data_IF_211423470425
#
_entry.id   IF_211423470425
#
_cell.length_a   1.000
_cell.length_b   1.000
_cell.length_c   1.000
_cell.angle_alpha   90.00
_cell.angle_beta   90.00
_cell.angle_gamma   90.00
#
_symmetry.space_group_name_H-M   'P 1'
#
loop_
_entity.id
_entity.type
_entity.pdbx_description
1 polymer ?
#
# COMPACT_ATOMS: atom_id res chain seq x y z
N UNK A 1 -8.07 4.80 -6.88
CA UNK A 1 -8.72 3.86 -5.93
C UNK A 1 -10.52 4.32 -5.83
N UNK A 2 -10.60 4.59 -5.16
CA UNK A 2 -12.06 5.21 -4.30
C UNK A 2 -12.75 5.98 -5.36
N UNK A 3 -12.75 6.64 -6.41
CA UNK A 3 -13.36 6.94 -7.80
C UNK A 3 -13.93 5.60 -8.90
N UNK A 4 -12.49 5.01 -8.72
CA UNK A 4 -13.26 3.41 -9.40
C UNK A 4 -13.92 2.64 -8.97
N UNK A 5 -13.96 2.58 -7.51
CA UNK A 5 -14.57 2.19 -6.90
C UNK A 5 -15.95 2.31 -6.98
N UNK A 6 -16.83 3.60 -6.83
CA UNK A 6 -17.93 3.83 -6.56
C UNK A 6 -18.30 3.89 -8.17
N UNK A 7 -17.95 4.36 -8.74
CA UNK A 7 -18.44 3.91 -10.51
C UNK A 7 -18.69 2.17 -11.14
N UNK A 8 -18.12 1.59 -10.03
CA UNK A 8 -18.26 0.05 -10.50
C UNK A 8 -19.39 -0.90 -10.20
N UNK A 9 -19.97 -1.54 -11.13
CA UNK A 9 -20.96 -2.66 -11.03
C UNK A 9 -20.55 -3.19 -9.50
N UNK A 10 -19.71 -3.32 -8.82
CA UNK A 10 -20.06 -3.87 -7.41
C UNK A 10 -20.44 -2.67 -6.52
N UNK A 11 -19.68 -1.80 -6.25
CA UNK A 11 -20.08 -0.56 -5.64
C UNK A 11 -21.45 -0.41 -5.51
N UNK A 12 -22.46 -0.52 -7.36
CA UNK A 12 -23.36 0.07 -7.33
C UNK A 12 -24.60 -1.33 -6.71
N UNK A 13 -24.08 -2.48 -6.94
CA UNK A 13 -24.76 -3.82 -5.90
C UNK A 13 -24.75 -3.29 -4.24
N UNK A 14 -23.50 -2.79 -3.85
CA UNK A 14 -23.65 -2.52 -2.53
C UNK A 14 -24.36 -1.34 -1.91
N UNK A 15 -24.76 -0.25 -2.91
CA UNK A 15 -25.38 0.80 -2.31
C UNK A 15 -26.30 1.30 -3.64
N UNK A 16 -27.15 0.66 -4.09
CA UNK A 16 -28.12 0.95 -5.74
C UNK A 16 -28.35 2.28 -5.15
N UNK A 17 -29.27 2.76 -3.89
CA UNK A 17 -29.84 4.07 -3.71
C UNK A 17 -29.19 5.31 -3.88
N UNK A 18 -27.65 4.91 -3.13
CA UNK A 18 -26.15 6.37 -3.41
C UNK A 18 -25.77 6.74 -4.88
N UNK A 19 -25.87 8.12 -4.35
CA UNK A 19 -24.98 8.95 -5.62
C UNK A 19 -24.04 8.23 -6.01
N UNK A 20 -22.44 8.43 -6.82
CA UNK A 20 -21.69 7.72 -7.39
C UNK A 20 -20.87 8.42 -6.05
N UNK A 21 -20.55 10.03 -6.22
CA UNK A 21 -19.70 10.96 -5.12
C UNK A 21 -19.82 10.10 -3.42
N UNK A 22 -21.16 10.01 -2.74
CA UNK A 22 -21.23 9.57 -2.18
C UNK A 22 -20.48 8.35 -2.19
N UNK A 23 -20.87 7.02 -2.63
CA UNK A 23 -19.74 6.25 -2.42
C UNK A 23 -19.03 5.92 -3.19
N UNK A 24 -17.74 7.36 -3.31
CA UNK A 24 -16.81 7.37 -2.87
C UNK A 24 -16.04 7.94 -1.72
N UNK A 25 -17.06 8.69 -0.77
CA UNK A 25 -16.68 9.10 0.55
C UNK A 25 -16.75 7.59 1.39
N UNK A 26 -17.86 6.79 1.47
CA UNK A 26 -17.96 5.56 1.49
C UNK A 26 -16.48 4.76 2.09
N UNK A 27 -16.14 4.22 0.76
CA UNK A 27 -14.77 4.14 0.65
C UNK A 27 -13.81 4.00 1.44
N UNK A 28 -13.40 5.73 1.47
CA UNK A 28 -12.54 6.51 2.01
C UNK A 28 -12.81 6.19 4.08
N UNK A 29 -14.08 6.26 3.97
CA UNK A 29 -14.23 5.88 5.57
C UNK A 29 -14.16 4.36 5.55
N UNK A 30 -14.18 3.60 4.65
CA UNK A 30 -14.13 2.13 5.42
C UNK A 30 -12.56 1.46 5.34
N UNK A 31 -11.89 2.15 3.98
CA UNK A 31 -10.46 2.28 3.97
C UNK A 31 -9.58 2.60 5.38
N UNK A 32 -9.77 3.54 6.04
CA UNK A 32 -9.37 3.69 7.12
C UNK A 32 -9.48 3.27 8.19
N UNK A 33 -11.14 2.21 8.39
CA UNK A 33 -11.30 1.18 8.96
C UNK A 33 -10.56 -0.01 8.80
N UNK A 34 -10.37 -0.57 7.58
CA UNK A 34 -9.65 -1.61 7.50
C UNK A 34 -8.90 -1.37 5.88
N UNK A 35 -7.46 -0.95 5.84
CA UNK A 35 -7.21 -0.55 4.04
C UNK A 35 -7.51 -2.00 3.21
N UNK A 36 -7.13 -3.27 4.05
CA UNK A 36 -7.03 -4.59 3.04
C UNK A 36 -8.61 -5.03 2.90
N UNK A 37 -9.24 -4.76 3.76
CA UNK A 37 -10.62 -5.30 3.25
C UNK A 37 -11.55 -4.57 2.35
N UNK A 38 -11.18 -3.18 2.27
CA UNK A 38 -11.74 -1.91 1.31
C UNK A 38 -11.07 -2.10 0.01
N UNK A 39 -9.82 -2.10 0.14
CA UNK A 39 -8.90 -2.21 -1.72
C UNK A 39 -9.22 -3.48 -2.28
N UNK A 40 -9.17 -4.27 -1.92
CA UNK A 40 -9.51 -5.63 -2.54
C UNK A 40 -10.63 -6.03 -3.53
N UNK A 41 -11.41 -4.75 -3.33
CA UNK A 41 -13.09 -4.48 -3.89
C UNK A 41 -12.70 -3.89 -5.14
N UNK A 42 -11.49 -3.13 -5.84
CA UNK A 42 -11.05 -2.59 -6.36
C UNK A 42 -10.10 -3.48 -7.08
N UNK A 43 -9.95 -3.30 -9.02
CA UNK A 43 -9.05 -4.22 -9.63
C UNK A 43 -7.99 -3.64 -9.37
N UNK A 44 -7.09 -4.27 -8.59
CA UNK A 44 -4.97 -3.87 -8.43
C UNK A 44 -4.96 -2.94 -9.22
N UNK A 45 -4.88 -3.48 -10.54
CA UNK A 45 -4.22 -1.89 -10.96
C UNK A 45 -5.05 -0.38 -11.48
N UNK A 46 -5.99 -0.23 -10.77
CA UNK A 46 -6.55 0.84 -10.53
C UNK A 46 -6.33 1.47 -9.50
N UNK A 47 -6.36 0.68 -8.34
CA UNK A 47 -5.83 1.43 -7.30
C UNK A 47 -5.21 3.11 -7.49
N UNK A 48 -3.72 3.01 -8.08
CA UNK A 48 -2.98 4.13 -8.31
C UNK A 48 -1.86 3.70 -7.95
N UNK A 49 -0.98 2.71 -8.45
CA UNK A 49 0.48 3.03 -7.68
C UNK A 49 1.55 3.27 -8.23
N UNK A 50 1.52 4.26 -9.21
CA UNK A 50 2.60 4.98 -9.62
C UNK A 50 2.11 5.85 -11.14
N UNK A 51 2.98 7.34 -10.52
CA UNK A 51 2.66 8.33 -12.09
C UNK A 51 2.28 7.85 -13.03
N UNK A 52 3.40 6.74 -13.80
CA UNK A 52 2.95 6.54 -15.15
C UNK A 52 2.47 4.99 -15.34
N UNK A 53 1.72 4.32 -14.55
CA UNK A 53 1.25 3.05 -14.71
C UNK A 53 0.56 3.00 -15.81
N UNK A 54 0.08 4.01 -16.89
CA UNK A 54 -0.96 3.52 -17.82
C UNK A 54 -0.29 3.27 -18.74
N UNK A 55 1.41 3.66 -18.98
CA UNK A 55 2.42 3.80 -19.95
C UNK A 55 3.04 2.62 -19.97
N UNK A 56 2.40 1.52 -18.71
CA UNK A 56 3.46 0.17 -19.07
C UNK A 56 2.85 -0.67 -19.80
N UNK A 57 3.02 -2.02 -19.78
CA UNK A 57 2.61 -3.39 -19.91
C UNK A 57 1.43 -3.56 -19.32
N UNK A 58 0.10 -3.07 -19.46
CA UNK A 58 -0.89 -3.65 -18.94
C UNK A 58 -1.12 -5.16 -18.37
N UNK A 59 -0.97 -5.61 -18.74
CA UNK A 59 -1.23 -7.49 -18.60
C UNK A 59 -0.09 -8.20 -17.26
N UNK A 60 1.08 -7.07 -17.73
CA UNK A 60 2.35 -7.72 -16.53
C UNK A 60 2.20 -6.47 -15.30
N UNK A 61 1.52 -5.61 -15.13
CA UNK A 61 1.01 -4.98 -14.25
C UNK A 61 -0.04 -5.50 -13.52
N UNK A 62 -1.29 -5.96 -14.17
CA UNK A 62 -2.65 -6.71 -13.41
C UNK A 62 -1.82 -7.97 -13.07
N UNK A 63 -1.22 -8.75 -13.41
CA UNK A 63 -0.47 -10.14 -12.91
C UNK A 63 0.32 -9.73 -11.73
N UNK A 64 1.28 -8.95 -11.86
CA UNK A 64 2.10 -8.44 -10.80
C UNK A 64 1.40 -8.13 -9.31
N UNK A 65 0.41 -7.17 -9.68
CA UNK A 65 -0.75 -6.21 -8.42
C UNK A 65 -1.51 -7.79 -7.87
N UNK A 66 -2.11 -8.17 -8.90
CA UNK A 66 -2.70 -9.59 -8.37
C UNK A 66 -2.34 -10.52 -7.56
N UNK A 67 -0.74 -10.97 -7.99
CA UNK A 67 0.19 -11.79 -6.91
C UNK A 67 0.21 -11.17 -5.73
N UNK A 68 0.55 -9.31 -5.54
CA UNK A 68 0.65 -8.81 -4.58
C UNK A 68 -0.47 -8.71 -3.66
N UNK A 69 -1.49 -8.37 -4.23
CA UNK A 69 -2.81 -8.53 -3.26
C UNK A 69 -3.00 -9.87 -2.70
N UNK A 70 -2.77 -11.20 -3.74
CA UNK A 70 -3.00 -12.99 -2.96
C UNK A 70 -1.98 -12.45 -1.84
N UNK A 71 -0.36 -12.36 -1.65
CA UNK A 71 0.55 -12.61 -0.77
C UNK A 71 0.05 -11.47 0.18
N UNK A 72 -0.70 -10.35 0.08
CA UNK A 72 -1.03 -9.31 1.21
C UNK A 72 -2.52 -10.31 1.97
N UNK A 73 -3.64 -10.75 0.89
CA UNK A 73 -4.83 -11.43 2.09
C UNK A 73 -3.83 -12.67 2.73
N UNK A 74 -3.18 -13.69 1.96
CA UNK A 74 -2.97 -14.90 2.60
C UNK A 74 -2.29 -14.67 3.86
N UNK A 75 -1.50 -13.30 3.52
CA UNK A 75 -0.41 -13.08 5.08
C UNK A 75 -0.98 -12.74 6.36
N UNK A 76 -2.46 -11.83 6.46
CA UNK A 76 -3.23 -11.81 7.14
C UNK A 76 -3.93 -12.72 7.86
N UNK A 77 -5.06 -13.36 6.44
CA UNK A 77 -5.50 -14.51 6.43
C UNK A 77 -6.72 -13.48 6.99
N UNK A 78 -7.94 -14.47 6.92
CA UNK A 78 -9.01 -13.74 6.45
C UNK A 78 -10.67 -14.39 7.72
N UNK A 79 -11.23 -14.11 8.43
CA UNK A 79 -11.90 -14.21 8.95
C UNK A 79 -13.55 -14.45 8.28
N UNK A 80 -13.39 -16.32 8.11
CA UNK A 80 -14.73 -16.58 7.21
C UNK A 80 -15.94 -16.27 7.18
N UNK A 81 -16.19 -16.02 8.60
CA UNK A 81 -17.71 -15.47 8.97
C UNK A 81 -17.48 -14.59 8.68
N UNK A 82 -16.93 -12.65 8.70
CA UNK A 82 -16.99 -11.46 8.51
C UNK A 82 -16.99 -11.40 7.19
N UNK A 83 -15.95 -12.02 6.47
CA UNK A 83 -15.90 -11.39 4.67
C UNK A 83 -16.23 -11.50 4.16
N UNK A 84 -15.57 -10.32 3.12
CA UNK A 84 -16.66 -10.51 2.10
C UNK A 84 -16.36 -11.55 0.72
N UNK A 85 -17.63 -11.54 -0.25
CA UNK A 85 -17.03 -12.62 -1.38
C UNK A 85 -16.06 -11.88 -2.17
N UNK A 86 -15.63 -10.70 -1.97
CA UNK A 86 -14.41 -9.47 -2.51
C UNK A 86 -13.10 -10.11 -2.22
N UNK A 87 -12.61 -10.33 -1.03
CA UNK A 87 -12.25 -10.78 -0.04
C UNK A 87 -11.42 -11.83 -0.14
N UNK A 88 -12.72 -12.54 0.15
CA UNK A 88 -12.55 -14.35 0.26
C UNK A 88 -11.96 -14.95 -1.27
N UNK A 89 -12.39 -14.21 -2.64
CA UNK A 89 -11.47 -14.53 -3.61
C UNK A 89 -10.40 -14.59 -3.93
N UNK A 90 -9.23 -13.83 -2.65
CA UNK A 90 -8.15 -13.34 -2.99
C UNK A 90 -7.08 -14.21 -2.11
N UNK A 91 -7.97 -15.34 -1.28
CA UNK A 91 -7.58 -16.35 -0.36
C UNK A 91 -7.13 -17.58 -1.53
N UNK A 92 -6.08 -18.05 -0.82
CA UNK A 92 -5.48 -19.14 -2.01
C UNK A 92 -6.43 -20.46 -2.03
N UNK A 93 -6.32 -20.45 -3.66
CA UNK A 93 -7.12 -21.94 -3.83
C UNK A 93 -8.58 -21.54 -4.22
N UNK A 94 -9.49 -20.35 -3.34
CA UNK A 94 -10.68 -19.94 -4.09
C UNK A 94 -10.85 -19.13 -4.92
N UNK A 95 -11.60 -19.21 -5.76
CA UNK A 95 -12.45 -18.32 -6.41
C UNK A 95 -13.20 -18.11 -6.56
N UNK A 96 -13.80 -16.69 -7.10
CA UNK A 96 -15.07 -16.06 -7.23
C UNK A 96 -16.09 -16.56 -6.97
N UNK A 97 -16.13 -17.91 -7.82
CA UNK A 97 -17.67 -18.72 -7.49
C UNK A 97 -18.06 -19.56 -5.88
N UNK A 98 -16.04 -19.88 -5.75
CA UNK A 98 -16.42 -20.39 -4.58
C UNK A 98 -16.21 -19.49 -3.22
N UNK A 99 -15.90 -18.17 -3.28
CA UNK A 99 -16.17 -17.43 -2.51
C UNK A 99 -17.75 -17.06 -2.31
N UNK A 100 -18.54 -16.75 -3.54
CA UNK A 100 -20.02 -16.44 -3.22
C UNK A 100 -20.57 -17.87 -3.05
N UNK A 101 -20.33 -18.97 -2.80
CA UNK A 101 -20.49 -20.16 -2.15
C UNK A 101 -20.58 -20.35 -0.43
N UNK A 102 -19.46 -19.81 -0.25
CA UNK A 102 -19.29 -19.56 1.19
C UNK A 102 -20.22 -18.54 2.07
N UNK A 103 -20.34 -17.25 1.28
CA UNK A 103 -21.05 -16.04 1.41
C UNK A 103 -22.47 -16.91 1.87
N UNK A 104 -22.73 -17.53 0.50
CA UNK A 104 -24.48 -18.43 0.55
C UNK A 104 -24.38 -19.30 1.58
N UNK A 105 -23.65 -20.35 1.32
CA UNK A 105 -23.94 -20.84 2.92
C UNK A 105 -24.17 -20.44 4.14
N UNK A 106 -22.73 -19.69 4.25
CA UNK A 106 -22.98 -19.06 5.76
C UNK A 106 -24.03 -17.97 6.25
N UNK A 107 -24.80 -17.44 4.99
CA UNK A 107 -25.93 -16.81 5.52
C UNK A 107 -27.26 -17.72 5.24
N UNK A 108 -27.02 -18.33 4.87
CA UNK A 108 -28.48 -19.65 4.80
C UNK A 108 -28.05 -21.06 6.28
N UNK A 109 -26.76 -21.44 6.54
CA UNK A 109 -26.77 -22.13 7.64
C UNK A 109 -26.21 -21.53 9.20
N UNK A 110 -25.91 -20.04 8.91
CA UNK A 110 -25.06 -19.34 10.07
C UNK A 110 -23.67 -19.54 10.33
N UNK A 111 -22.96 -19.14 10.54
CA UNK A 111 -21.74 -18.71 10.99
C UNK A 111 -20.90 -20.38 10.97
N UNK A 112 -20.17 -20.73 10.30
CA UNK A 112 -19.15 -21.44 10.26
C UNK A 112 -18.67 -21.60 11.80
N UNK A 113 -18.45 -22.72 12.41
CA UNK A 113 -18.22 -23.25 13.74
C UNK A 113 -16.81 -24.12 14.07
N UNK A 114 -16.25 -24.78 12.74
CA UNK A 114 -15.01 -25.20 12.56
C UNK A 114 -14.77 -25.24 10.93
N UNK A 115 -13.24 -25.47 10.72
CA UNK A 115 -13.00 -25.08 9.59
C UNK A 115 -13.39 -26.58 8.19
N UNK A 116 -13.53 -27.62 9.23
CA UNK A 116 -14.22 -28.99 8.46
C UNK A 116 -15.66 -28.57 7.99
N UNK A 117 -16.65 -27.41 8.19
CA UNK A 117 -17.71 -27.26 7.81
C UNK A 117 -17.90 -26.61 6.69
N UNK A 118 -16.33 -26.23 6.09
CA UNK A 118 -16.38 -25.65 4.56
C UNK A 118 -16.10 -26.55 3.78
N UNK A 119 -15.79 -27.81 3.56
CA UNK A 119 -16.38 -29.21 3.15
C UNK A 119 -17.79 -28.96 2.62
N UNK A 120 -18.87 -28.57 3.12
CA UNK A 120 -19.98 -28.33 3.27
C UNK A 120 -20.55 -27.49 1.99
N UNK A 121 -19.52 -26.87 2.03
CA UNK A 121 -19.61 -25.68 0.48
C UNK A 121 -19.66 -26.22 -0.69
N UNK A 122 -20.89 -25.80 -1.45
CA UNK A 122 -20.76 -26.31 -2.64
C UNK A 122 -19.72 -26.21 -3.47
N UNK A 123 -18.85 -26.91 -4.41
CA UNK A 123 -17.42 -26.94 -5.27
C UNK A 123 -16.28 -26.67 -4.60
N UNK A 124 -16.26 -26.27 -3.06
CA UNK A 124 -15.06 -26.70 -2.05
C UNK A 124 -14.77 -27.90 -1.76
N UNK A 125 -13.77 -28.64 -2.43
CA UNK A 125 -13.47 -30.04 -2.47
C UNK A 125 -12.40 -30.07 -1.48
N UNK A 126 -11.87 -31.04 -1.31
CA UNK A 126 -10.32 -31.84 -0.49
C UNK A 126 -9.44 -31.18 -0.45
N UNK A 127 -8.86 -30.77 -2.14
CA UNK A 127 -7.64 -30.13 -2.74
C UNK A 127 -7.91 -28.28 -2.31
N UNK A 128 -9.18 -27.62 -2.73
CA UNK A 128 -9.46 -26.29 -2.53
C UNK A 128 -9.40 -26.23 -1.12
N UNK A 129 -9.67 -27.41 -0.23
CA UNK A 129 -9.90 -26.87 1.52
C UNK A 129 -8.14 -26.94 1.97
N UNK A 130 -7.40 -27.55 1.40
CA UNK A 130 -6.16 -27.94 1.64
C UNK A 130 -5.56 -26.61 1.23
N UNK A 131 -5.46 -26.12 0.20
CA UNK A 131 -5.28 -24.95 -0.48
C UNK A 131 -5.68 -23.50 0.47
N UNK A 132 -6.56 -23.44 1.01
CA UNK A 132 -7.22 -22.29 1.65
C UNK A 132 -7.67 -22.36 3.20
N UNK A 133 -7.46 -23.71 3.78
CA UNK A 133 -7.79 -23.96 5.10
C UNK A 133 -6.98 -22.73 5.92
N UNK A 134 -5.74 -22.96 6.05
CA UNK A 134 -4.64 -22.18 6.95
C UNK A 134 -4.67 -21.24 6.66
N UNK A 135 -5.85 -20.55 5.70
CA UNK A 135 -5.91 -19.03 5.84
C UNK A 135 -6.85 -18.13 5.83
N UNK A 136 -7.66 -19.41 5.92
CA UNK A 136 -9.41 -19.18 6.54
C UNK A 136 -9.61 -19.22 7.97
N UNK A 137 -9.95 -18.00 9.04
CA UNK A 137 -9.90 -18.05 10.00
C UNK A 137 -11.43 -18.19 11.03
N UNK A 138 -11.81 -18.74 12.13
CA UNK A 138 -12.92 -18.77 12.76
C UNK A 138 -12.42 -18.83 14.24
N UNK A 139 -12.89 -17.56 14.32
CA UNK A 139 -12.59 -16.78 15.88
C UNK A 139 -13.19 -17.13 17.25
N UNK A 140 -14.50 -17.51 17.06
CA UNK A 140 -15.18 -17.97 17.84
C UNK A 140 -16.02 -19.87 17.97
N UNK A 141 -15.14 -20.38 17.39
CA UNK A 141 -15.37 -21.83 17.20
C UNK A 141 -15.23 -23.01 17.65
N UNK A 142 -15.63 -24.39 17.38
CA UNK A 142 -15.31 -25.47 18.48
C UNK A 142 -14.52 -25.89 18.58
N UNK A 143 -13.27 -25.36 17.48
CA UNK A 143 -11.92 -25.89 17.35
C UNK A 143 -10.94 -24.79 17.92
N UNK A 144 -10.51 -24.54 19.05
CA UNK A 144 -9.35 -23.67 19.13
C UNK A 144 -8.51 -23.49 18.35
N UNK A 145 -7.68 -24.06 17.67
CA UNK A 145 -6.73 -24.17 16.31
C UNK A 145 -7.16 -23.17 14.85
N UNK A 146 -8.96 -23.35 15.16
CA UNK A 146 -9.56 -22.70 13.97
C UNK A 146 -9.00 -21.15 13.80
N UNK A 147 -8.66 -20.47 14.91
CA UNK A 147 -8.70 -18.97 15.05
C UNK A 147 -6.87 -18.88 14.66
N UNK A 148 -6.19 -20.03 14.63
CA UNK A 148 -4.67 -19.38 13.92
C UNK A 148 -4.60 -19.78 12.68
N UNK A 149 -2.99 -20.14 12.26
CA UNK A 149 -2.56 -20.01 10.94
C UNK A 149 -2.59 -21.49 10.85
N UNK A 150 -1.87 -22.27 12.51
CA UNK A 150 -2.06 -23.73 11.94
C UNK A 150 -2.81 -24.69 11.47
N UNK A 151 -2.40 -24.92 10.45
CA UNK A 151 -2.99 -25.50 8.99
C UNK A 151 -3.85 -26.82 9.99
N UNK A 152 -4.88 -27.48 9.37
CA UNK A 152 -5.98 -28.36 9.76
C UNK A 152 -4.97 -30.29 9.83
N UNK A 153 -4.18 -30.38 8.80
CA UNK A 153 -3.35 -31.33 8.33
C UNK A 153 -2.21 -31.46 9.49
N UNK A 154 -1.81 -30.31 10.08
CA UNK A 154 -1.01 -30.41 11.41
C UNK A 154 -1.35 -30.26 12.18
N UNK A 155 -2.91 -30.55 12.50
CA UNK A 155 -3.22 -30.73 13.72
C UNK A 155 -2.93 -32.36 15.13
N UNK A 156 -2.35 -32.59 14.21
CA UNK A 156 -1.79 -34.24 14.94
C UNK A 156 -0.61 -33.63 15.45
N UNK A 157 0.15 -32.69 14.79
CA UNK A 157 1.03 -31.98 15.37
C UNK A 157 1.42 -31.87 16.57
N UNK A 158 -0.08 -30.62 17.09
CA UNK A 158 -0.71 -30.02 17.77
C UNK A 158 -0.97 -31.35 19.12
N UNK A 159 -1.89 -31.77 18.71
CA UNK A 159 -2.03 -33.17 19.44
C UNK A 159 -1.03 -33.81 20.19
N UNK A 160 0.01 -34.30 19.61
CA UNK A 160 1.62 -34.52 20.17
C UNK A 160 2.40 -34.02 21.31
N UNK A 161 2.07 -32.59 20.68
CA UNK A 161 2.53 -31.70 21.86
C UNK A 161 1.23 -31.31 22.81
N UNK A 162 0.58 -31.64 23.15
CA UNK A 162 -0.61 -31.55 24.31
C UNK A 162 -0.20 -32.86 24.92
N UNK A 163 -0.41 -33.70 24.35
CA UNK A 163 0.05 -35.30 25.05
C UNK A 163 1.16 -35.45 25.89
N UNK A 164 2.23 -34.41 25.24
CA UNK A 164 3.33 -34.27 26.18
C UNK A 164 3.71 -33.19 26.93
N UNK A 165 2.88 -32.86 27.37
CA UNK A 165 2.75 -31.48 28.47
C UNK A 165 1.91 -31.94 29.13
N UNK A 166 0.73 -32.97 29.21
CA UNK A 166 -0.20 -32.94 30.12
C UNK A 166 -1.36 -32.03 29.83
N UNK A 167 -1.44 -31.04 29.06
CA UNK A 167 -2.31 -29.89 29.05
C UNK A 167 -3.22 -30.11 28.16
N UNK A 168 -4.59 -28.86 28.07
CA UNK A 168 -5.51 -28.78 27.34
C UNK A 168 -5.05 -27.66 26.24
N UNK A 169 -5.31 -27.52 24.60
CA UNK A 169 -5.53 -26.81 23.90
C UNK A 169 -5.31 -25.22 24.41
N UNK A 170 -6.45 -24.65 25.14
CA UNK A 170 -6.84 -23.47 25.48
C UNK A 170 -5.90 -22.98 26.44
N UNK A 171 -5.40 -24.18 27.37
CA UNK A 171 -4.19 -23.77 28.38
C UNK A 171 -2.61 -23.44 27.89
N UNK A 172 -2.65 -24.08 26.26
CA UNK A 172 -1.10 -23.90 25.66
C UNK A 172 -0.87 -22.69 25.19
N UNK A 173 -2.17 -22.74 24.50
CA UNK A 173 -2.10 -21.16 23.96
C UNK A 173 -2.00 -19.77 24.34
N UNK A 174 -1.29 -19.03 23.92
CA UNK A 174 -0.72 -17.59 24.89
C UNK A 174 0.49 -18.33 25.87
N UNK A 175 0.33 -19.49 26.31
CA UNK A 175 2.02 -19.67 27.12
C UNK A 175 3.29 -20.02 26.67
N UNK A 176 3.58 -18.46 26.59
CA UNK A 176 5.27 -17.93 26.10
C UNK A 176 5.99 -19.02 26.61
N UNK A 177 6.27 -18.54 27.61
CA UNK A 177 7.37 -19.61 28.83
C UNK A 177 7.41 -20.86 28.18
N UNK A 178 6.24 -22.04 28.78
CA UNK A 178 6.09 -23.15 28.19
C UNK A 178 6.47 -23.52 26.25
N UNK A 179 5.95 -22.24 25.60
CA UNK A 179 6.11 -22.75 23.86
C UNK A 179 7.49 -22.65 23.64
N UNK A 180 8.38 -21.91 24.35
CA UNK A 180 9.96 -21.55 24.07
C UNK A 180 10.45 -22.47 24.83
N UNK A 181 10.05 -23.27 26.16
CA UNK A 181 11.22 -24.68 26.52
C UNK A 181 10.65 -25.60 25.93
N UNK A 182 10.15 -25.57 24.59
CA UNK A 182 9.86 -26.76 23.83
C UNK A 182 10.94 -26.89 22.63
N UNK A 183 11.54 -28.27 22.19
CA UNK A 183 12.15 -28.19 21.45
C UNK A 183 11.34 -28.89 20.21
N UNK A 184 11.32 -28.22 18.88
CA UNK A 184 10.94 -28.58 17.93
C UNK A 184 10.64 -29.91 17.41
N UNK A 185 12.13 -30.03 17.32
CA UNK A 185 12.91 -31.73 16.99
C UNK A 185 12.02 -32.71 17.90
N UNK A 186 11.68 -32.61 19.06
CA UNK A 186 10.43 -33.68 19.60
C UNK A 186 9.19 -33.80 19.30
N UNK A 187 9.13 -33.25 17.89
CA UNK A 187 7.39 -32.88 17.12
C UNK A 187 7.40 -33.26 15.97
N UNK A 188 8.53 -33.48 15.34
CA UNK A 188 8.84 -34.14 14.04
C UNK A 188 8.14 -34.97 13.76
N UNK A 189 7.75 -35.65 12.28
CA UNK A 189 7.87 -36.73 11.86
C UNK A 189 7.96 -36.42 10.49
N UNK A 190 7.74 -37.78 9.49
CA UNK A 190 8.20 -38.10 8.12
C UNK A 190 7.65 -37.09 7.16
N UNK A 191 6.08 -36.25 7.49
CA UNK A 191 5.62 -35.67 7.17
C UNK A 191 6.11 -33.95 7.20
N UNK A 192 6.19 -33.81 8.48
CA UNK A 192 6.48 -32.13 8.82
C UNK A 192 7.65 -31.99 10.26
N UNK A 193 8.46 -31.55 8.86
CA UNK A 193 10.05 -31.66 9.36
C UNK A 193 10.01 -30.24 10.91
N UNK A 194 11.16 -29.67 11.33
CA UNK A 194 11.23 -28.83 12.08
C UNK A 194 10.87 -27.29 11.84
N UNK A 195 10.96 -26.75 10.58
CA UNK A 195 10.71 -25.54 10.32
C UNK A 195 8.81 -25.18 10.69
N UNK A 196 7.84 -26.05 10.54
CA UNK A 196 6.56 -26.03 10.56
C UNK A 196 6.57 -26.88 12.10
N UNK A 197 7.10 -27.50 12.83
CA UNK A 197 6.66 -27.62 13.88
C UNK A 197 6.82 -26.38 14.52
N UNK A 198 8.16 -25.54 14.65
CA UNK A 198 8.64 -24.31 14.74
C UNK A 198 7.80 -23.28 14.59
N UNK A 199 7.24 -23.21 13.22
CA UNK A 199 5.95 -22.13 13.02
C UNK A 199 4.51 -22.70 13.73
N UNK A 200 4.31 -23.79 13.94
CA UNK A 200 3.46 -24.03 14.86
C UNK A 200 3.83 -23.68 16.27
N UNK A 201 4.77 -23.68 16.74
CA UNK A 201 5.05 -23.45 18.20
C UNK A 201 4.95 -21.72 18.30
N UNK A 202 5.48 -21.09 17.11
CA UNK A 202 5.41 -19.27 17.24
C UNK A 202 3.59 -18.93 17.21
N UNK A 203 3.16 -19.83 16.18
CA UNK A 203 1.01 -19.49 16.04
C UNK A 203 0.81 -20.09 17.31
N UNK A 204 1.07 -21.07 18.27
CA UNK A 204 0.63 -21.73 19.59
C UNK A 204 0.47 -20.37 20.35
N UNK A 205 1.89 -19.71 20.39
CA UNK A 205 2.34 -18.26 21.00
C UNK A 205 1.29 -16.92 21.18
N UNK A 206 0.95 -16.90 19.55
CA UNK A 206 0.33 -15.81 19.41
C UNK A 206 -0.66 -16.25 18.58
N UNK A 207 -1.83 -16.89 18.34
CA UNK A 207 -2.80 -17.25 17.00
C UNK A 207 -3.19 -16.11 16.44
N UNK A 208 -3.16 -16.25 15.60
CA UNK A 208 -3.92 -15.42 14.22
C UNK A 208 -3.38 -14.12 14.26
N UNK A 209 -1.62 -13.85 14.52
CA UNK A 209 -1.00 -12.59 14.91
C UNK A 209 -0.94 -11.98 13.34
N UNK A 210 -1.39 -10.16 13.23
CA UNK A 210 -2.30 -9.80 12.31
C UNK A 210 -0.27 -9.22 12.00
N UNK A 211 0.00 -9.65 10.98
CA UNK A 211 1.32 -9.57 10.40
C UNK A 211 1.42 -7.40 10.03
N UNK A 212 0.38 -6.68 10.18
CA UNK A 212 0.23 -5.49 10.11
C UNK A 212 0.54 -4.50 11.06
N UNK A 213 1.45 -3.53 11.04
CA UNK A 213 1.89 -3.00 12.21
C UNK A 213 0.12 -2.17 13.01
N UNK A 214 0.79 -2.09 14.02
CA UNK A 214 -0.26 -1.44 14.97
C UNK A 214 -0.68 -0.07 14.90
N UNK A 215 -1.79 0.38 13.95
CA UNK A 215 -2.14 1.65 13.97
C UNK A 215 -2.52 2.72 15.04
N UNK A 216 -1.42 3.96 14.52
CA UNK A 216 -0.84 5.05 15.66
C UNK A 216 -1.69 5.97 14.67
N UNK A 217 -2.34 6.67 15.30
CA UNK A 217 -3.08 8.41 14.84
C UNK A 217 -2.06 9.28 15.07
N UNK A 218 -1.38 9.82 13.87
CA UNK A 218 -0.59 11.60 13.84
C UNK A 218 -1.52 12.23 14.60
N UNK A 219 -0.79 12.78 15.55
CA UNK A 219 -1.48 13.81 16.58
C UNK A 219 -1.29 15.45 15.65
N UNK A 220 -1.83 15.63 15.18
CA UNK A 220 -1.49 17.07 14.66
C UNK A 220 -1.67 17.86 15.51
N UNK A 221 -1.12 19.52 15.85
CA UNK A 221 -0.88 20.25 16.96
C UNK A 221 -2.32 21.01 16.78
N UNK A 222 -3.29 20.93 17.69
CA UNK A 222 -4.40 21.61 17.76
C UNK A 222 -3.87 23.10 17.19
N UNK A 223 -5.02 23.24 16.19
CA UNK A 223 -5.33 25.13 16.37
C UNK A 223 -4.37 25.30 15.12
N UNK A 224 -3.77 24.21 14.31
CA UNK A 224 -2.86 24.74 12.91
C UNK A 224 -3.43 23.72 11.76
N UNK A 225 -4.72 24.42 10.72
CA UNK A 225 -5.44 23.55 10.32
C UNK A 225 -5.22 24.23 8.20
N UNK A 226 -4.45 25.52 8.58
CA UNK A 226 -4.17 26.06 7.34
C UNK A 226 -2.76 26.29 7.25
N UNK A 227 -2.24 26.36 6.14
CA UNK A 227 -0.67 26.93 5.91
C UNK A 227 -0.36 28.58 6.40
N UNK A 228 -1.62 29.13 6.71
CA UNK A 228 -1.56 30.59 7.37
C UNK A 228 -0.95 30.31 9.01
N UNK A 229 -1.26 29.39 9.82
CA UNK A 229 -0.79 29.26 11.00
C UNK A 229 0.37 28.77 11.41
N UNK A 230 1.20 27.84 10.30
CA UNK A 230 2.32 27.85 10.08
C UNK A 230 3.49 28.33 10.65
N UNK A 231 4.08 28.58 11.43
CA UNK A 231 5.69 29.51 11.86
C UNK A 231 6.94 28.40 10.99
N UNK A 232 7.54 29.46 11.08
CA UNK A 232 9.09 28.63 11.25
C UNK A 232 9.49 28.75 12.40
N UNK A 233 9.95 26.95 12.23
CA UNK A 233 10.88 26.67 13.52
C UNK A 233 9.31 25.70 14.73
N UNK A 234 8.66 26.09 14.00
CA UNK A 234 7.65 24.71 14.52
C UNK A 234 7.80 23.73 14.47
N UNK A 235 7.75 22.47 15.71
CA UNK A 235 7.95 21.50 15.22
C UNK A 235 6.59 20.58 15.38
N UNK A 236 6.20 20.19 14.71
CA UNK A 236 4.70 18.91 14.26
C UNK A 236 5.10 17.58 14.07
N UNK A 237 4.19 16.62 14.35
CA UNK A 237 4.42 15.62 13.75
C UNK A 237 3.28 15.54 12.46
N UNK A 238 4.00 14.87 11.45
CA UNK A 238 3.68 14.36 10.30
C UNK A 238 3.40 12.94 9.59
N UNK A 239 2.74 12.71 8.67
CA UNK A 239 2.69 11.94 8.55
C UNK A 239 2.78 11.48 6.98
N UNK A 240 4.17 11.10 6.28
CA UNK A 240 5.03 10.67 5.26
C UNK A 240 3.97 10.39 4.12
N UNK A 241 3.71 10.90 3.42
CA UNK A 241 3.09 11.18 2.30
C UNK A 241 2.96 10.18 1.19
N UNK A 242 4.14 10.66 0.48
CA UNK A 242 4.86 9.73 -0.55
C UNK A 242 6.53 10.30 -0.26
N UNK A 243 7.70 8.89 -1.38
CA UNK A 243 8.45 8.90 -1.21
C UNK A 243 9.07 9.33 -2.14
N UNK A 244 10.10 10.12 -2.72
CA UNK A 244 10.57 10.37 -3.79
C UNK A 244 11.85 10.29 -3.91
N UNK A 245 12.98 9.87 -4.97
CA UNK A 245 14.33 9.75 -5.04
C UNK A 245 15.19 11.02 -4.56
N UNK A 246 14.13 12.28 -4.56
CA UNK A 246 14.94 13.41 -3.96
C UNK A 246 14.52 14.06 -2.55
N UNK A 247 13.52 13.17 -1.98
CA UNK A 247 12.81 13.51 -0.71
C UNK A 247 11.85 13.11 -0.42
N UNK A 248 11.02 13.70 1.16
CA UNK A 248 9.79 12.90 1.11
C UNK A 248 9.07 13.87 1.44
N UNK A 249 7.63 13.48 0.93
CA UNK A 249 6.43 14.20 1.25
C UNK A 249 5.84 14.18 2.67
N UNK A 250 5.47 15.17 3.37
CA UNK A 250 4.79 15.05 4.67
C UNK A 250 3.50 16.13 4.69
N UNK A 251 2.53 15.25 5.55
CA UNK A 251 1.25 15.75 5.56
C UNK A 251 1.20 16.49 6.83
N UNK A 252 1.77 17.33 7.42
CA UNK A 252 1.60 18.15 8.84
C UNK A 252 -0.39 18.75 9.04
N UNK A 253 -1.12 18.28 8.33
CA UNK A 253 -2.64 18.62 8.59
C UNK A 253 -3.23 19.87 7.96
N UNK A 254 -2.37 20.49 7.34
CA UNK A 254 -2.50 22.33 6.53
C UNK A 254 -3.19 21.41 5.19
N UNK A 255 -3.67 20.54 4.68
CA UNK A 255 -3.92 20.16 3.22
C UNK A 255 -3.29 20.42 2.25
N UNK A 256 -1.80 20.68 2.54
CA UNK A 256 -0.82 20.74 1.46
C UNK A 256 0.27 20.06 2.39
N UNK A 257 1.19 19.11 1.29
CA UNK A 257 2.25 18.25 1.81
C UNK A 257 3.59 19.11 1.90
N UNK A 258 4.39 19.63 3.12
CA UNK A 258 5.60 19.81 3.21
C UNK A 258 6.88 18.75 2.62
N UNK A 259 7.97 19.34 1.74
CA UNK A 259 8.54 18.48 1.02
C UNK A 259 10.25 18.68 2.08
N UNK A 260 10.45 17.30 2.46
CA UNK A 260 11.86 17.27 3.00
C UNK A 260 12.61 16.64 2.15
N UNK A 261 13.69 17.59 1.89
CA UNK A 261 14.91 17.53 1.38
C UNK A 261 15.84 16.10 1.46
N UNK A 262 16.22 15.12 0.75
CA UNK A 262 17.31 13.63 0.87
C UNK A 262 18.29 14.29 2.18
N UNK A 263 19.01 14.97 2.08
CA UNK A 263 19.77 16.04 2.87
C UNK A 263 19.57 15.96 4.21
N UNK A 264 17.97 16.39 4.32
CA UNK A 264 17.23 16.48 6.00
C UNK A 264 16.73 15.54 6.25
N UNK A 265 16.54 14.44 5.66
CA UNK A 265 15.93 12.96 6.29
C UNK A 265 16.68 12.47 7.49
N UNK A 266 17.95 13.02 7.36
CA UNK A 266 18.32 12.27 8.50
C UNK A 266 20.07 12.75 8.81
N UNK A 267 20.79 12.61 10.13
CA UNK A 267 22.14 13.24 10.27
C UNK A 267 23.02 12.68 9.78
N UNK A 268 22.80 11.14 9.29
CA UNK A 268 23.90 10.23 8.30
C UNK A 268 23.48 10.69 6.83
N UNK A 269 24.74 10.85 5.98
CA UNK A 269 24.36 10.33 4.23
C UNK A 269 23.19 9.60 4.27
N UNK A 270 22.28 10.29 3.59
CA UNK A 270 21.49 9.03 3.14
C UNK A 270 21.32 8.90 1.21
N UNK A 271 21.35 8.15 0.56
CA UNK A 271 21.29 7.48 -1.14
C UNK A 271 20.05 7.62 -1.36
N UNK A 272 19.38 6.66 -0.54
CA UNK A 272 17.97 6.11 -1.26
C UNK A 272 17.37 6.85 -0.05
N UNK A 273 15.99 7.63 -0.35
CA UNK A 273 15.04 8.05 1.05
C UNK A 273 14.17 6.96 1.16
N UNK A 274 14.28 5.75 0.49
CA UNK A 274 13.18 4.64 0.87
C UNK A 274 13.89 3.52 1.79
N UNK A 275 15.11 4.16 1.89
CA UNK A 275 15.66 3.22 3.39
C UNK A 275 15.59 3.75 4.88
N UNK A 276 15.03 4.83 4.59
CA UNK A 276 15.31 6.10 5.35
C UNK A 276 13.78 5.82 6.47
N UNK A 277 12.55 6.51 5.22
CA UNK A 277 11.17 6.36 5.37
C UNK A 277 10.55 5.78 4.44
N UNK A 278 9.46 5.64 4.84
CA UNK A 278 8.10 4.71 4.17
C UNK A 278 6.62 5.89 4.08
N UNK A 279 6.20 5.66 3.06
CA UNK A 279 4.89 6.66 2.73
C UNK A 279 3.74 5.63 4.14
N UNK A 280 3.48 6.59 5.20
CA UNK A 280 2.43 6.48 6.30
C UNK A 280 3.33 6.13 7.90
N UNK A 281 4.82 6.63 7.22
CA UNK A 281 5.78 6.69 8.85
C UNK A 281 4.92 7.96 9.21
N UNK A 282 5.03 8.15 10.80
CA UNK A 282 4.84 9.29 11.43
C UNK A 282 6.14 9.99 11.64
N UNK A 283 6.35 10.93 11.60
CA UNK A 283 8.10 11.45 11.67
C UNK A 283 7.50 13.05 12.35
N UNK A 284 8.39 13.26 13.20
CA UNK A 284 8.68 14.67 13.79
C UNK A 284 9.65 15.18 12.83
N UNK A 285 8.41 16.48 12.53
CA UNK A 285 9.54 17.43 11.62
C UNK A 285 9.77 18.84 12.02
N UNK A 286 10.59 19.93 11.42
CA UNK A 286 10.37 21.27 11.90
C UNK A 286 10.43 21.92 10.33
N UNK A 287 9.09 23.00 10.55
CA UNK A 287 9.32 23.98 9.51
C UNK A 287 10.37 24.75 9.28
N UNK A 288 11.07 24.65 7.85
CA UNK A 288 12.28 25.69 7.82
C UNK A 288 11.39 26.95 7.72
N UNK A 289 10.99 26.95 6.10
CA UNK A 289 10.30 27.93 5.30
C UNK A 289 9.12 27.27 4.92
N UNK A 290 8.49 28.33 5.15
CA UNK A 290 6.79 28.56 4.71
C UNK A 290 6.03 29.76 3.30
N UNK A 291 6.05 29.41 2.05
CA UNK A 291 5.57 30.26 1.20
C UNK A 291 4.21 30.04 0.77
N UNK A 292 3.47 30.72 1.47
CA UNK A 292 2.04 31.06 1.41
C UNK A 292 1.70 31.37 0.09
N UNK A 293 2.25 32.01 -1.12
CA UNK A 293 1.78 32.68 -2.28
C UNK A 293 1.95 31.51 -3.20
N UNK A 294 3.23 30.32 -2.74
CA UNK A 294 3.36 29.56 -3.81
C UNK A 294 2.60 28.24 -3.42
N UNK A 295 2.04 27.87 -2.01
CA UNK A 295 1.72 26.77 -1.47
C UNK A 295 2.81 25.88 -1.60
N UNK A 296 3.95 26.20 -0.83
CA UNK A 296 4.89 25.05 -0.47
C UNK A 296 5.38 25.68 1.00
N UNK A 297 5.66 24.36 1.77
CA UNK A 297 6.72 24.11 3.03
C UNK A 297 7.66 23.16 2.88
N UNK A 298 8.53 23.94 3.68
CA UNK A 298 9.94 23.28 3.39
C UNK A 298 10.00 22.96 5.10
N UNK A 299 10.41 21.26 5.28
CA UNK A 299 10.05 20.84 6.74
C UNK A 299 11.97 20.09 6.69
N UNK A 300 12.07 19.93 7.59
CA UNK A 300 13.47 18.89 8.15
C UNK A 300 13.00 18.36 9.21
N UNK A 301 13.58 17.03 9.09
CA UNK A 301 13.61 16.02 10.33
C UNK A 301 14.98 16.09 11.23
N UNK A 302 16.03 16.99 10.90
CA UNK A 302 17.28 17.59 11.55
C UNK A 302 16.95 18.75 12.52
N UNK A 303 16.17 18.35 14.00
CA UNK A 303 15.67 19.35 14.98
C UNK A 303 16.39 20.49 14.70
N UNK A 304 17.78 20.36 14.85
CA UNK A 304 18.74 21.38 14.99
C UNK A 304 18.90 22.29 14.23
N UNK A 305 18.43 21.78 13.08
CA UNK A 305 18.78 22.79 11.50
C UNK A 305 17.97 24.09 11.82
N UNK A 306 18.54 24.77 11.28
CA UNK A 306 17.77 26.69 11.29
C UNK A 306 17.91 26.91 10.18
N UNK A 307 16.87 27.54 9.28
CA UNK A 307 16.66 28.44 8.23
C UNK A 307 17.88 28.35 7.26
N UNK A 308 18.24 28.72 6.20
CA UNK A 308 18.89 29.10 5.34
C UNK A 308 18.94 30.68 5.65
N UNK A 309 19.71 31.43 5.78
CA UNK A 309 19.48 32.52 5.57
C UNK A 309 19.31 33.17 3.94
N UNK A 310 18.70 34.24 3.86
CA UNK A 310 18.50 34.64 2.29
C UNK A 310 19.25 35.06 1.57
N UNK A 311 19.90 34.06 0.67
CA UNK A 311 21.28 34.46 -0.40
C UNK A 311 20.42 35.83 -1.21
N UNK A 312 20.92 36.68 -0.51
CA UNK A 312 20.88 38.14 -1.52
C UNK A 312 21.12 37.97 -2.85
N UNK A 313 20.61 38.93 -3.26
CA UNK A 313 20.73 38.93 -5.55
C UNK A 313 22.19 39.10 -5.02
N UNK A 314 22.96 38.54 -5.59
CA UNK A 314 24.01 38.84 -6.49
C UNK A 314 24.10 39.17 -7.86
N UNK A 315 24.08 40.73 -7.17
CA UNK A 315 23.94 42.08 -8.14
C UNK A 315 25.24 41.76 -9.52
N UNK A 316 24.36 41.69 -11.13
CA UNK A 316 25.54 41.62 -12.10
C UNK A 316 26.36 42.55 -12.27
N UNK A 317 27.41 43.25 -11.86
CA UNK A 317 28.39 43.83 -12.26
C UNK A 317 29.92 42.93 -12.38
N UNK A 318 29.65 42.63 -13.94
CA UNK A 318 31.10 42.79 -14.33
C UNK A 318 31.30 43.30 -15.83
N UNK A 319 30.76 44.44 -16.13
CA UNK A 319 30.47 44.95 -17.44
C UNK A 319 31.90 46.18 -17.21
N UNK A 320 33.21 45.96 -18.17
CA UNK A 320 33.82 47.09 -18.73
C UNK A 320 35.63 46.75 -17.95
N UNK A 321 36.18 45.78 -19.28
CA UNK A 321 37.41 46.76 -19.57
C UNK A 321 37.78 46.15 -21.26
N UNK A 322 37.67 47.03 -22.06
CA UNK A 322 38.15 46.66 -23.56
C UNK A 322 39.80 46.79 -23.96
N UNK A 323 39.59 46.49 -25.16
CA UNK A 323 40.67 46.56 -26.50
C UNK A 323 42.25 46.64 -26.10
N UNK A 324 42.68 46.10 -27.13
CA UNK A 324 42.74 45.72 -28.70
C UNK A 324 43.72 44.99 -28.56
N UNK A 325 44.29 44.78 -30.39
CA UNK A 325 44.26 43.85 -31.03
C UNK A 325 45.23 43.50 -31.96
N UNK A 326 45.51 42.16 -32.83
CA UNK A 326 46.15 41.71 -33.53
C UNK A 326 45.85 40.47 -34.02
N UNK A 327 45.50 39.94 -35.43
CA UNK A 327 46.12 40.57 -36.73
C UNK A 327 46.83 38.85 -36.85
N UNK A 328 46.13 38.33 -38.13
CA UNK A 328 46.84 36.77 -39.07
C UNK A 328 45.07 36.77 -39.83
N UNK A 329 45.83 36.68 -41.48
CA UNK A 329 45.05 36.76 -42.46
C UNK A 329 45.84 35.20 -43.02
N UNK A 330 44.76 34.99 -44.54
CA UNK A 330 44.65 34.18 -45.05
C UNK A 330 43.66 32.44 -45.36
N UNK A 331 42.91 32.56 -46.39
CA UNK A 331 42.88 32.70 -47.43
C UNK A 331 42.67 31.01 -47.79
N UNK A 332 41.38 31.40 -48.74
CA UNK A 332 41.22 29.98 -49.90
C UNK A 332 39.71 29.96 -49.90
N UNK A 333 39.45 30.10 -51.14
CA UNK A 333 37.81 29.24 -51.23
C UNK A 333 38.11 28.05 -52.12
N UNK A 334 36.98 27.46 -51.92
CA UNK A 334 36.46 26.55 -53.27
C UNK A 334 35.17 26.04 -52.96
N UNK A 335 34.38 26.25 -53.76
CA UNK A 335 32.84 25.81 -53.76
C UNK A 335 32.90 24.98 -54.72
N UNK A 336 31.50 24.05 -54.27
CA UNK A 336 30.87 22.75 -54.85
C UNK A 336 30.46 21.69 -53.70
N UNK A 337 28.65 21.90 -53.36
CA UNK A 337 28.18 21.73 -54.23
C UNK A 337 27.11 20.14 -53.43
N UNK A 338 25.94 20.59 -53.25
CA UNK A 338 25.69 19.22 -52.67
C UNK A 338 24.01 19.61 -51.84
N UNK A 339 22.92 20.31 -52.64
CA UNK A 339 21.64 20.27 -52.06
C UNK A 339 21.30 18.81 -51.76
N UNK A 340 20.65 18.62 -50.74
CA UNK A 340 19.62 17.82 -49.79
C UNK A 340 18.40 18.19 -49.59
N UNK A 341 17.34 18.01 -50.48
CA UNK A 341 15.52 18.76 -49.50
C UNK A 341 15.95 17.11 -49.24
N UNK A 342 15.38 17.67 -47.74
CA UNK A 342 14.45 16.34 -46.93
C UNK A 342 13.12 17.28 -46.45
N UNK A 343 12.16 16.28 -46.67
CA UNK A 343 10.91 17.00 -46.76
C UNK A 343 9.80 16.72 -45.25
N UNK A 344 9.10 17.50 -45.43
CA UNK A 344 8.20 17.70 -44.14
C UNK A 344 7.26 16.38 -44.23
N UNK A 345 7.68 15.65 -43.60
CA UNK A 345 6.60 14.04 -43.19
C UNK A 345 5.31 15.00 -42.16
N UNK A 346 4.47 15.37 -42.71
CA UNK A 346 3.02 15.51 -41.72
C UNK A 346 2.43 14.12 -40.69
N UNK A 347 2.81 14.08 -39.63
CA UNK A 347 2.23 13.10 -38.39
C UNK A 347 1.27 13.63 -38.16
N UNK A 348 -0.08 12.91 -37.81
CA UNK A 348 -1.29 13.62 -37.71
C UNK A 348 -1.25 12.84 -35.63
N UNK A 349 -1.64 14.15 -35.05
CA UNK A 349 -1.81 13.67 -33.60
C UNK A 349 -2.61 13.31 -33.54
N UNK A 350 -2.75 12.03 -32.26
CA UNK A 350 -3.45 11.00 -32.11
C UNK A 350 -4.67 11.02 -31.59
N UNK A 351 -5.65 10.57 -31.62
CA UNK A 351 -7.36 10.55 -31.68
C UNK A 351 -7.60 9.99 -30.24
N UNK A 352 -7.58 10.83 -29.52
CA UNK A 352 -8.82 10.50 -28.51
C UNK A 352 -9.49 11.81 -27.51
N UNK A 353 -10.62 12.55 -28.32
CA UNK A 353 -11.03 13.24 -28.08
C UNK A 353 -12.49 13.08 -27.66
N UNK A 354 -13.21 11.86 -27.59
CA UNK A 354 -15.09 11.79 -27.40
C UNK A 354 -15.11 12.58 -26.16
N UNK A 355 -14.73 12.54 -25.30
CA UNK A 355 -14.66 13.10 -23.69
C UNK A 355 -15.24 14.98 -24.02
N UNK A 356 -13.96 15.20 -24.87
CA UNK A 356 -13.98 17.17 -25.25
C UNK A 356 -15.19 16.97 -26.04
N UNK A 357 -15.49 16.18 -26.64
CA UNK A 357 -16.49 16.42 -27.95
C UNK A 357 -17.64 16.32 -27.27
N UNK A 358 -18.25 15.44 -25.99
CA UNK A 358 -18.96 15.29 -25.37
C UNK A 358 -19.63 16.44 -24.72
N UNK A 359 -18.57 17.27 -23.99
CA UNK A 359 -18.09 18.36 -23.12
C UNK A 359 -18.92 19.50 -24.49
N UNK A 360 -18.65 19.73 -24.99
CA UNK A 360 -18.70 20.69 -25.97
C UNK A 360 -20.32 20.74 -26.89
N UNK A 361 -20.62 19.71 -27.18
CA UNK A 361 -21.99 19.32 -27.56
C UNK A 361 -23.20 19.58 -26.39
N UNK A 362 -22.77 19.28 -25.17
CA UNK A 362 -23.62 19.95 -23.74
C UNK A 362 -23.91 21.10 -23.73
N UNK A 363 -22.78 21.78 -24.07
CA UNK A 363 -22.82 23.76 -23.81
C UNK A 363 -23.62 24.22 -24.76
N UNK A 364 -23.76 23.70 -25.57
CA UNK A 364 -24.67 24.28 -26.74
C UNK A 364 -26.22 23.84 -26.77
N UNK A 365 -26.59 22.69 -26.22
CA UNK A 365 -28.04 22.44 -25.97
C UNK A 365 -29.09 23.24 -24.71
#
# INVERSE_FOLDING_TARGET
GASVYSASEFAAKEFPDLDVSIRGAVSIARRLQDPLAELVKIEPKAIGVGQYQHDVDQFKLARALDAKVEDCVNAVGVDVNTASAALLTRVSGLSSTIAQNIVVYRDANGAFRSRKELLKVPRLGDKTFEQCAGFLRIADGDQPLDASSVHPEAYPVVERILKQCGREVKQLIGDASLLRSLKAEQFIDETFGVPTVRDILKELEKPGRDPRPEFKAARFADGVEDIKDLREGMILEGVVSNVAAFGAFVDIGVHQDGLIHISALSDKYVKDPREVVKAGDIVKVKVLEVDVPRKRIALTRRLDDTAPAPRGDRDDRNASRGNAPRGGRDGGRDARGGGFNAARANTPPPMNNALAAAFAKAKKS
#
